data_IF_211141270384
#
_entry.id   IF_211141270384
#
_cell.length_a   1.000
_cell.length_b   1.000
_cell.length_c   1.000
_cell.angle_alpha   90.00
_cell.angle_beta   90.00
_cell.angle_gamma   90.00
#
_symmetry.space_group_name_H-M   'P 1'
#
loop_
_entity.id
_entity.type
_entity.pdbx_description
1 polymer ?
#
# COMPACT_ATOMS: atom_id res chain seq x y z
N UNK A 1 10.25 -18.71 -2.64
CA UNK A 1 9.51 -20.13 -2.56
C UNK A 1 10.24 -21.11 -2.93
N UNK A 2 10.32 -22.13 -3.14
CA UNK A 2 11.20 -23.36 -3.51
C UNK A 2 10.87 -24.00 -4.66
N UNK A 3 9.51 -23.34 -5.37
CA UNK A 3 8.66 -24.27 -6.81
C UNK A 3 8.33 -25.19 -6.35
N UNK A 4 8.38 -25.86 -4.87
CA UNK A 4 7.65 -27.17 -5.16
C UNK A 4 5.72 -27.16 -5.84
N UNK A 5 5.45 -28.38 -5.98
CA UNK A 5 4.30 -28.25 -5.95
C UNK A 5 3.74 -29.61 -5.41
N UNK A 6 2.15 -29.96 -5.34
CA UNK A 6 1.27 -31.06 -4.46
C UNK A 6 0.27 -31.22 -5.12
N UNK A 7 0.08 -32.31 -5.47
CA UNK A 7 -0.98 -32.60 -5.83
C UNK A 7 -2.45 -32.82 -4.97
N UNK A 8 -2.05 -33.42 -3.66
CA UNK A 8 -3.35 -32.97 -2.48
C UNK A 8 -2.58 -32.20 -1.51
N UNK A 9 -3.52 -31.57 -0.51
CA UNK A 9 -3.34 -31.47 0.69
C UNK A 9 -2.91 -32.25 2.12
N UNK A 10 -2.00 -32.32 2.88
CA UNK A 10 -1.06 -33.56 3.34
C UNK A 10 -0.80 -32.84 4.64
N UNK A 11 -0.44 -33.11 5.65
CA UNK A 11 0.54 -33.04 6.95
C UNK A 11 1.71 -33.20 6.73
N UNK A 12 2.54 -32.17 6.89
CA UNK A 12 4.08 -32.11 7.27
C UNK A 12 4.37 -33.54 8.16
N UNK A 13 5.31 -34.26 7.81
CA UNK A 13 5.27 -35.80 8.94
C UNK A 13 5.74 -35.02 9.80
N UNK A 14 6.75 -33.86 10.17
CA UNK A 14 7.83 -34.05 11.34
C UNK A 14 6.62 -32.95 11.92
N UNK A 15 6.21 -31.74 11.24
CA UNK A 15 5.86 -30.83 12.07
C UNK A 15 4.06 -30.68 12.54
N UNK A 16 3.78 -31.72 11.42
CA UNK A 16 2.12 -32.03 11.24
C UNK A 16 1.53 -30.77 11.02
N UNK A 17 2.60 -29.55 9.99
CA UNK A 17 1.94 -28.55 9.46
C UNK A 17 0.80 -29.04 8.09
N UNK A 18 -0.28 -28.42 8.29
CA UNK A 18 -1.19 -28.59 6.35
C UNK A 18 0.00 -27.98 5.63
N UNK A 19 0.45 -28.78 4.48
CA UNK A 19 0.64 -28.23 3.26
C UNK A 19 -0.50 -28.23 1.66
N UNK A 20 -1.22 -27.13 1.64
CA UNK A 20 -2.25 -26.82 0.99
C UNK A 20 -1.55 -27.58 -0.18
N UNK A 21 -2.45 -28.32 -0.99
CA UNK A 21 -2.52 -28.44 -2.51
C UNK A 21 -2.34 -27.39 -3.26
N UNK A 22 -0.77 -27.75 -4.22
CA UNK A 22 -0.35 -26.61 -5.14
C UNK A 22 -0.16 -27.21 -6.47
N UNK A 23 -0.71 -26.73 -7.42
CA UNK A 23 -0.62 -27.39 -8.83
C UNK A 23 0.09 -26.74 -9.86
N UNK A 24 1.17 -25.38 -9.17
CA UNK A 24 1.67 -24.54 -10.00
C UNK A 24 2.81 -23.83 -8.95
N UNK A 25 4.06 -24.10 -9.58
CA UNK A 25 4.95 -23.11 -8.62
C UNK A 25 5.21 -21.78 -8.58
N UNK A 26 4.38 -20.94 -9.20
CA UNK A 26 3.84 -19.55 -9.24
C UNK A 26 2.63 -19.40 -9.05
N UNK A 27 1.79 -20.12 -8.54
CA UNK A 27 0.25 -19.45 -8.38
C UNK A 27 0.83 -19.96 -6.72
N UNK A 28 0.17 -18.91 -5.91
CA UNK A 28 0.10 -18.94 -4.42
C UNK A 28 -0.95 -19.59 -3.70
N UNK A 29 -1.48 -20.09 -2.83
CA UNK A 29 -2.29 -21.10 -2.56
C UNK A 29 -4.46 -20.24 -2.60
N UNK A 30 -5.28 -20.48 -3.34
CA UNK A 30 -6.43 -19.92 -3.63
C UNK A 30 -7.24 -20.76 -2.52
N UNK A 31 -8.63 -20.22 -2.61
CA UNK A 31 -10.14 -20.41 -2.61
C UNK A 31 -10.92 -20.03 -3.72
N UNK A 32 -11.57 -21.33 -4.08
CA UNK A 32 -12.40 -21.15 -5.59
C UNK A 32 -13.13 -20.11 -5.12
N UNK A 33 -14.12 -20.41 -4.36
CA UNK A 33 -15.20 -19.56 -3.97
C UNK A 33 -14.21 -18.11 -3.66
N UNK A 34 -13.49 -17.81 -2.62
CA UNK A 34 -13.03 -16.45 -2.83
C UNK A 34 -12.57 -15.99 -3.65
N UNK A 35 -11.97 -16.36 -4.78
CA UNK A 35 -11.48 -15.96 -5.58
C UNK A 35 -12.95 -15.79 -7.13
N UNK A 36 -13.64 -16.65 -6.70
CA UNK A 36 -14.94 -16.43 -7.99
C UNK A 36 -15.59 -15.02 -7.31
N UNK A 37 -15.80 -15.04 -5.99
CA UNK A 37 -16.52 -13.76 -5.52
C UNK A 37 -15.95 -12.39 -5.74
N UNK A 38 -14.82 -12.80 -4.80
CA UNK A 38 -13.62 -11.30 -4.41
C UNK A 38 -13.03 -10.66 -5.45
N UNK A 39 -12.54 -11.94 -6.74
CA UNK A 39 -12.02 -11.37 -8.40
C UNK A 39 -10.89 -10.64 -8.31
N UNK A 40 -10.21 -10.79 -6.96
CA UNK A 40 -9.31 -10.16 -6.52
C UNK A 40 -7.76 -11.17 -6.21
N UNK A 41 -6.43 -10.72 -6.51
CA UNK A 41 -5.59 -11.58 -6.22
C UNK A 41 -5.66 -12.04 -4.29
N UNK A 42 -5.22 -12.98 -4.68
CA UNK A 42 -5.87 -14.00 -2.91
C UNK A 42 -4.23 -14.48 -2.74
N UNK A 43 -3.34 -14.46 -1.77
CA UNK A 43 -2.27 -15.44 -0.90
C UNK A 43 -2.91 -16.12 0.30
N UNK A 44 -3.89 -17.13 0.48
CA UNK A 44 -4.14 -18.29 1.33
C UNK A 44 -2.87 -18.79 2.09
N UNK A 45 -2.78 -18.43 3.27
CA UNK A 45 -1.62 -19.64 3.81
C UNK A 45 -2.49 -20.15 5.42
N UNK A 46 -2.14 -21.16 5.61
CA UNK A 46 -2.13 -21.71 6.50
C UNK A 46 -1.22 -21.47 7.88
N UNK A 47 -1.78 -21.31 8.89
CA UNK A 47 -0.49 -20.96 10.66
C UNK A 47 -0.79 -21.54 11.40
N UNK A 48 -0.14 -23.03 11.35
CA UNK A 48 -0.22 -24.38 11.87
C UNK A 48 1.22 -24.27 12.72
N UNK A 49 2.05 -23.90 13.29
CA UNK A 49 2.83 -23.06 14.31
C UNK A 49 3.72 -22.22 14.75
N UNK A 50 3.96 -21.59 16.06
CA UNK A 50 4.59 -20.61 16.14
C UNK A 50 5.65 -20.04 15.18
N UNK A 51 6.33 -20.69 14.76
CA UNK A 51 7.09 -20.30 13.53
C UNK A 51 6.64 -19.44 12.46
N UNK A 52 5.14 -20.34 12.01
CA UNK A 52 4.15 -20.01 10.55
C UNK A 52 3.63 -18.44 11.33
N UNK A 53 3.33 -18.51 12.72
CA UNK A 53 2.94 -17.17 13.34
C UNK A 53 3.64 -16.31 13.05
N UNK A 54 4.61 -16.02 13.88
CA UNK A 54 5.97 -15.32 13.68
C UNK A 54 5.89 -14.75 12.64
N UNK A 55 6.30 -15.54 11.33
CA UNK A 55 6.53 -15.02 9.84
C UNK A 55 5.35 -14.03 9.28
N UNK A 56 3.98 -14.48 9.89
CA UNK A 56 3.14 -13.72 9.08
C UNK A 56 2.98 -12.61 10.25
N UNK A 57 2.85 -12.15 11.15
CA UNK A 57 3.10 -11.39 11.76
C UNK A 57 4.18 -10.41 11.20
N UNK A 58 6.03 -10.86 10.87
CA UNK A 58 6.32 -9.68 10.07
C UNK A 58 5.99 -9.23 8.80
N UNK A 59 5.30 -10.33 8.00
CA UNK A 59 4.56 -10.03 6.52
C UNK A 59 3.38 -9.39 6.62
N UNK A 60 2.69 -9.22 7.55
CA UNK A 60 1.71 -8.28 8.21
C UNK A 60 1.66 -6.80 8.27
N UNK A 61 3.10 -7.29 8.97
CA UNK A 61 3.55 -5.83 9.57
C UNK A 61 4.27 -4.99 8.18
N UNK A 62 5.36 -5.69 7.65
CA UNK A 62 5.86 -5.05 6.36
C UNK A 62 4.98 -4.82 5.17
N UNK A 63 3.85 -5.13 5.66
CA UNK A 63 2.52 -4.95 4.43
C UNK A 63 1.42 -3.64 4.75
N UNK A 64 1.50 -3.51 6.11
CA UNK A 64 1.11 -2.39 6.61
C UNK A 64 1.74 -1.23 6.81
N UNK A 65 2.91 -1.51 6.85
CA UNK A 65 3.84 -0.27 7.40
C UNK A 65 4.73 -0.14 5.82
N UNK A 66 4.14 -0.52 4.39
CA UNK A 66 4.89 -0.55 3.31
C UNK A 66 4.80 1.32 3.11
N UNK A 67 5.77 2.52 3.31
CA UNK A 67 6.15 3.07 2.62
C UNK A 67 5.34 3.85 1.67
N UNK A 68 4.42 5.09 2.13
CA UNK A 68 3.26 5.35 1.11
C UNK A 68 4.24 5.97 -0.45
N UNK A 69 5.23 6.58 -0.03
CA UNK A 69 6.18 7.56 -0.82
C UNK A 69 7.31 7.26 -0.23
N UNK A 70 8.69 6.39 -1.17
CA UNK A 70 10.36 6.28 -1.11
C UNK A 70 10.48 7.62 -0.67
N UNK A 71 11.06 7.75 0.49
CA UNK A 71 11.91 9.50 0.95
C UNK A 71 12.50 9.97 -0.65
N UNK A 72 13.66 8.98 -1.05
CA UNK A 72 14.12 9.35 -2.78
C UNK A 72 13.02 10.07 -3.55
N UNK A 73 12.07 9.43 -3.61
CA UNK A 73 10.92 9.71 -4.91
C UNK A 73 10.12 11.17 -4.15
N UNK A 74 10.16 11.50 -3.02
CA UNK A 74 9.75 12.62 -2.61
C UNK A 74 10.53 13.92 -2.69
N UNK A 75 11.84 13.96 -2.51
CA UNK A 75 12.76 14.53 -2.38
C UNK A 75 13.24 15.00 -3.90
N UNK A 76 12.88 13.99 -5.11
CA UNK A 76 12.83 13.85 -6.25
C UNK A 76 11.69 15.23 -6.80
N UNK A 77 10.26 14.60 -6.50
CA UNK A 77 9.06 15.51 -6.74
C UNK A 77 9.51 16.49 -6.22
N UNK A 78 10.23 16.87 -4.73
CA UNK A 78 10.48 18.36 -4.31
C UNK A 78 11.34 19.10 -5.07
N UNK A 79 12.60 18.74 -5.47
CA UNK A 79 13.62 19.29 -6.23
C UNK A 79 12.87 19.82 -7.97
N UNK A 80 12.01 18.63 -8.55
CA UNK A 80 11.42 19.17 -9.70
C UNK A 80 10.71 20.18 -9.53
N UNK A 81 9.32 20.52 -8.33
CA UNK A 81 8.75 21.52 -8.33
C UNK A 81 9.18 22.98 -7.72
N UNK A 82 10.86 22.75 -7.44
CA UNK A 82 11.73 24.33 -7.02
C UNK A 82 11.39 24.49 -8.51
N UNK A 83 12.09 23.52 -9.09
CA UNK A 83 12.84 23.90 -10.71
C UNK A 83 11.69 24.21 -11.47
N UNK A 84 10.58 24.06 -11.22
CA UNK A 84 9.45 23.87 -12.42
C UNK A 84 8.89 25.89 -11.69
N UNK A 85 9.16 25.84 -10.45
CA UNK A 85 8.87 27.10 -9.95
C UNK A 85 9.75 28.20 -10.58
N UNK A 86 11.17 27.99 -10.17
CA UNK A 86 12.02 29.03 -10.38
C UNK A 86 11.98 29.02 -12.38
N UNK A 87 11.49 28.49 -12.86
CA UNK A 87 11.30 28.56 -14.20
C UNK A 87 10.11 29.48 -14.95
N UNK A 88 9.50 29.57 -13.93
CA UNK A 88 7.92 30.12 -14.19
C UNK A 88 7.76 31.62 -13.82
N UNK A 89 9.05 32.04 -13.29
CA UNK A 89 8.81 33.44 -12.40
C UNK A 89 10.43 33.94 -12.89
N UNK A 90 11.09 33.09 -13.33
CA UNK A 90 12.93 33.90 -13.90
C UNK A 90 12.25 34.74 -14.94
N UNK A 91 11.58 34.96 -15.09
CA UNK A 91 11.19 35.93 -16.16
C UNK A 91 10.01 37.18 -15.52
N UNK A 92 9.54 36.91 -14.52
CA UNK A 92 8.53 38.04 -13.80
C UNK A 92 9.30 37.93 -12.19
N UNK A 93 9.88 39.07 -12.03
CA UNK A 93 10.52 39.76 -10.83
C UNK A 93 9.69 40.70 -9.72
N UNK A 94 8.70 40.92 -11.01
CA UNK A 94 7.36 41.71 -10.23
C UNK A 94 6.40 40.92 -9.64
N UNK A 95 6.46 39.71 -9.95
CA UNK A 95 5.34 38.80 -9.23
C UNK A 95 5.35 38.93 -7.75
N UNK A 96 4.16 39.23 -7.22
CA UNK A 96 3.62 39.15 -5.71
C UNK A 96 4.45 37.82 -5.15
N UNK A 97 5.60 37.89 -3.70
CA UNK A 97 5.71 36.85 -3.25
C UNK A 97 4.86 35.63 -2.40
N UNK A 98 3.98 36.05 -2.45
CA UNK A 98 2.58 35.07 -1.99
C UNK A 98 2.27 34.61 -3.38
N UNK A 99 1.95 34.86 -4.57
CA UNK A 99 1.79 34.44 -5.51
C UNK A 99 3.08 33.33 -5.57
N UNK A 100 4.05 33.28 -5.88
CA UNK A 100 5.24 32.62 -6.02
C UNK A 100 5.29 31.36 -4.96
N UNK A 101 4.89 31.99 -3.96
CA UNK A 101 4.96 30.81 -2.12
C UNK A 101 3.61 30.00 -2.55
N UNK A 102 2.80 30.55 -2.98
CA UNK A 102 1.62 29.15 -3.80
C UNK A 102 1.42 28.43 -4.87
N UNK A 103 2.01 29.13 -5.72
CA UNK A 103 2.96 28.41 -7.29
C UNK A 103 3.74 27.15 -6.65
N UNK A 104 4.60 27.49 -5.36
CA UNK A 104 4.90 26.40 -5.10
C UNK A 104 4.78 25.45 -4.26
N UNK A 105 4.09 25.73 -3.65
CA UNK A 105 3.20 24.90 -2.61
C UNK A 105 2.12 24.25 -3.37
N UNK A 106 1.52 24.70 -4.09
CA UNK A 106 0.82 24.00 -4.92
C UNK A 106 1.08 22.77 -6.01
N UNK A 107 2.73 22.90 -6.03
CA UNK A 107 3.40 22.16 -7.33
C UNK A 107 4.20 20.93 -6.54
N UNK A 108 4.37 21.67 -5.46
CA UNK A 108 5.10 19.98 -3.76
C UNK A 108 4.13 19.43 -4.05
N UNK A 109 2.77 19.62 -3.75
CA UNK A 109 1.78 18.80 -3.14
C UNK A 109 1.31 18.13 -4.70
N UNK A 110 1.31 18.82 -5.35
CA UNK A 110 0.48 17.87 -6.71
C UNK A 110 1.77 16.87 -7.21
N UNK A 111 2.83 17.25 -6.88
CA UNK A 111 4.14 16.25 -7.35
C UNK A 111 4.45 15.13 -6.63
N UNK A 112 3.89 15.72 -5.02
CA UNK A 112 4.20 14.52 -3.97
C UNK A 112 2.77 13.36 -4.21
N UNK A 113 1.82 14.13 -4.24
CA UNK A 113 0.20 13.46 -4.35
C UNK A 113 0.44 12.39 -5.32
N UNK A 114 0.42 13.21 -6.92
CA UNK A 114 0.76 11.96 -8.08
C UNK A 114 1.39 11.04 -7.90
N UNK A 115 2.49 11.13 -6.74
CA UNK A 115 3.62 9.82 -6.94
C UNK A 115 3.30 8.72 -5.96
N UNK A 116 2.23 9.22 -4.72
CA UNK A 116 1.79 8.65 -3.77
C UNK A 116 0.79 7.41 -4.10
N UNK A 117 1.29 5.97 -4.09
CA UNK A 117 0.74 4.68 -4.42
C UNK A 117 -0.35 4.77 -3.03
N UNK A 118 -1.86 4.82 -3.30
CA UNK A 118 -2.99 4.36 -2.25
C UNK A 118 -3.35 2.35 -2.60
N UNK A 119 -3.73 1.80 -1.34
CA UNK A 119 -4.11 0.40 -1.94
C UNK A 119 -5.75 0.65 -2.40
N UNK A 120 -5.76 -0.32 -2.81
CA UNK A 120 -6.97 -0.25 -3.83
C UNK A 120 -8.34 -0.39 -3.04
N UNK A 121 -8.31 -1.28 -1.61
CA UNK A 121 -8.60 -1.31 -0.77
C UNK A 121 -9.23 0.60 0.03
N UNK A 122 -7.71 0.65 0.69
CA UNK A 122 -8.54 2.25 0.53
C UNK A 122 -9.35 3.02 -0.01
N UNK A 123 -9.09 2.97 -0.86
CA UNK A 123 -9.80 3.88 -2.70
C UNK A 123 -11.68 3.27 -2.72
N UNK A 124 -11.51 2.04 -2.88
CA UNK A 124 -12.37 1.40 -2.57
C UNK A 124 -13.73 1.72 -0.79
N UNK A 125 -13.17 1.67 0.23
CA UNK A 125 -13.64 2.28 1.18
C UNK A 125 -14.22 3.52 1.37
N UNK A 126 -13.17 4.32 0.71
CA UNK A 126 -13.81 6.10 0.46
C UNK A 126 -14.71 6.08 -0.83
N UNK A 127 -14.64 5.22 -2.04
CA UNK A 127 -15.97 5.06 -3.27
C UNK A 127 -17.20 4.70 -2.19
N UNK A 128 -17.26 3.79 -1.30
CA UNK A 128 -18.60 3.19 -1.12
C UNK A 128 -19.33 3.99 0.26
N UNK A 129 -18.20 4.79 0.82
CA UNK A 129 -18.95 5.67 1.61
C UNK A 129 -18.61 5.57 3.38
N UNK A 130 -17.63 3.98 3.23
CA UNK A 130 -17.53 3.51 4.57
C UNK A 130 -16.23 4.74 5.13
N UNK A 131 -15.30 5.26 4.65
CA UNK A 131 -14.76 6.24 4.83
C UNK A 131 -12.80 5.57 4.62
N UNK A 132 -12.36 6.21 6.23
CA UNK A 132 -10.44 5.87 6.53
C UNK A 132 -10.90 5.47 7.66
N UNK A 133 -11.46 5.41 8.89
CA UNK A 133 -11.18 5.03 10.27
C UNK A 133 -12.42 4.27 10.19
N UNK A 134 -11.64 3.08 11.33
CA UNK A 134 -12.95 2.21 11.97
C UNK A 134 -12.78 2.76 13.19
N UNK A 135 -14.37 3.29 13.83
CA UNK A 135 -14.07 4.24 15.10
C UNK A 135 -15.59 3.45 15.46
N UNK A 136 -15.39 3.06 17.19
CA UNK A 136 -16.07 2.97 17.83
C UNK A 136 -17.16 3.85 18.50
N UNK A 137 -16.96 5.73 18.56
CA UNK A 137 -17.29 6.19 18.88
C UNK A 137 -17.14 7.57 18.18
N UNK A 138 -17.99 8.36 18.34
CA UNK A 138 -17.60 9.25 17.47
C UNK A 138 -16.96 10.51 18.62
N UNK A 139 -15.96 11.37 18.23
CA UNK A 139 -15.10 12.24 18.39
C UNK A 139 -15.23 13.50 17.78
N UNK A 140 -15.21 14.56 18.95
CA UNK A 140 -15.18 15.90 18.10
C UNK A 140 -14.35 16.46 17.18
N UNK A 141 -14.08 16.95 16.50
CA UNK A 141 -12.82 17.73 15.91
C UNK A 141 -12.04 19.08 16.96
N UNK A 142 -11.21 18.93 17.12
CA UNK A 142 -10.57 19.74 18.25
C UNK A 142 -9.57 20.61 16.97
N UNK A 143 -9.92 21.84 16.95
CA UNK A 143 -8.78 22.63 15.76
C UNK A 143 -7.60 23.40 16.56
N UNK A 144 -6.50 22.61 16.58
CA UNK A 144 -5.65 23.64 16.98
C UNK A 144 -4.85 24.38 15.82
#
# INVERSE_FOLDING_TARGET
>A
MNGYTRSFTELHPDTQEILLRRLHPWINSYNDVVIFLQRCNMDIKYIGSGVAAKAFAFYVTDYITKPGLPLYLALQALSWAVKQNDAKFIHRPDAPELEIKRSLLTKIVNSMMGRQELSHQQVMSYLVGAGDCYKSHDFRVLYW
#
